data_IF_112822166432
#
_entry.id   IF_112822166432
#
_cell.length_a   1.000
_cell.length_b   1.000
_cell.length_c   1.000
_cell.angle_alpha   90.00
_cell.angle_beta   90.00
_cell.angle_gamma   90.00
#
_symmetry.space_group_name_H-M   'P 1'
#
loop_
_entity.id
_entity.type
_entity.pdbx_description
1 polymer ?
#
# COMPACT_ATOMS: atom_id res chain seq x y z
N UNK A 1 -14.40 -5.47 -6.43
CA UNK A 1 -15.31 -4.13 -5.71
C UNK A 1 -15.14 -4.22 -4.43
N UNK A 2 -15.84 -5.43 -4.00
CA UNK A 2 -16.10 -5.31 -2.67
C UNK A 2 -15.02 -5.35 -1.55
N UNK A 3 -13.26 -5.48 -2.01
CA UNK A 3 -12.90 -5.36 -1.04
C UNK A 3 -12.73 -3.96 -0.68
N UNK A 4 -12.83 -3.31 -1.86
CA UNK A 4 -12.25 -1.66 -2.10
C UNK A 4 -13.77 -1.31 -1.37
N UNK A 5 -14.76 -1.58 -0.88
CA UNK A 5 -15.84 -0.81 -0.46
C UNK A 5 -15.50 -1.31 0.74
N UNK A 6 -15.38 -2.24 1.44
CA UNK A 6 -14.70 -3.00 2.83
C UNK A 6 -13.83 -1.59 3.38
N UNK A 7 -12.51 -0.91 2.31
CA UNK A 7 -11.79 -0.35 2.66
C UNK A 7 -11.91 0.89 2.81
N UNK A 8 -13.09 1.57 1.86
CA UNK A 8 -13.18 2.81 1.73
C UNK A 8 -14.48 2.85 3.52
N UNK A 9 -15.27 2.08 3.21
CA UNK A 9 -15.89 2.11 4.69
C UNK A 9 -15.35 1.87 6.09
N UNK A 10 -14.44 1.23 6.16
CA UNK A 10 -13.78 1.41 7.31
C UNK A 10 -12.60 2.61 7.56
N UNK A 11 -12.25 3.02 6.35
CA UNK A 11 -11.61 4.25 6.60
C UNK A 11 -12.70 5.68 7.04
N UNK A 12 -13.62 5.55 6.39
CA UNK A 12 -14.83 6.57 6.87
C UNK A 12 -15.08 6.31 7.91
N UNK A 13 -15.28 4.73 8.80
CA UNK A 13 -15.64 4.88 10.62
C UNK A 13 -15.01 5.05 10.79
N UNK A 14 -13.40 6.13 10.58
CA UNK A 14 -12.31 6.14 11.85
C UNK A 14 -12.07 7.67 11.74
N UNK A 15 -13.15 8.22 10.89
CA UNK A 15 -13.41 9.48 10.88
C UNK A 15 -14.42 10.77 10.92
N UNK A 16 -15.95 9.74 10.60
CA UNK A 16 -16.90 10.39 10.83
C UNK A 16 -17.65 8.83 11.51
N UNK A 17 -19.01 9.15 12.47
CA UNK A 17 -19.98 8.67 13.07
C UNK A 17 -20.96 8.45 12.30
N UNK A 18 -21.20 6.80 11.62
CA UNK A 18 -22.16 6.27 10.49
C UNK A 18 -22.64 5.77 11.32
N UNK A 19 -24.64 5.64 10.37
CA UNK A 19 -25.21 4.41 10.89
C UNK A 19 -24.73 3.30 10.21
N UNK A 20 -24.64 2.13 10.57
CA UNK A 20 -24.88 0.63 10.34
C UNK A 20 -25.66 0.29 8.81
N UNK A 21 -26.82 1.18 8.70
CA UNK A 21 -27.74 1.40 7.88
C UNK A 21 -27.02 1.38 6.54
N UNK A 22 -26.22 2.68 6.79
CA UNK A 22 -25.82 2.59 5.27
C UNK A 22 -25.00 2.22 5.04
N UNK A 23 -23.78 2.04 5.88
CA UNK A 23 -22.95 0.92 5.08
C UNK A 23 -23.09 -0.93 4.61
N UNK A 24 -24.59 -1.24 5.04
CA UNK A 24 -24.85 -1.72 4.33
C UNK A 24 -25.74 -1.95 3.37
N UNK A 25 -26.18 -0.54 2.90
CA UNK A 25 -26.91 0.36 1.80
C UNK A 25 -25.96 0.69 0.93
N UNK A 26 -25.26 0.30 0.57
CA UNK A 26 -24.37 0.92 -0.64
C UNK A 26 -24.47 0.41 -1.57
N UNK A 27 -24.48 -0.70 -1.34
CA UNK A 27 -24.57 -2.28 -2.94
C UNK A 27 -25.33 -1.86 -3.80
N UNK A 28 -26.33 -1.68 -3.55
CA UNK A 28 -27.79 -1.30 -4.74
C UNK A 28 -27.63 -0.44 -5.13
N UNK A 29 -26.52 0.89 -4.46
CA UNK A 29 -26.07 1.93 -5.41
C UNK A 29 -25.39 1.86 -6.63
N UNK A 30 -24.00 1.21 -6.17
CA UNK A 30 -23.09 0.87 -6.77
C UNK A 30 -23.60 0.07 -7.85
N UNK A 31 -24.81 -0.94 -7.67
CA UNK A 31 -25.01 -2.25 -8.70
C UNK A 31 -25.68 -0.90 -9.85
N UNK A 32 -26.86 -0.49 -9.55
CA UNK A 32 -27.43 0.46 -10.11
C UNK A 32 -26.79 1.54 -11.03
N UNK A 33 -25.39 2.27 -10.40
CA UNK A 33 -24.50 2.67 -11.58
C UNK A 33 -23.48 2.28 -12.28
N UNK A 34 -23.14 0.67 -12.23
CA UNK A 34 -22.48 -0.05 -12.77
C UNK A 34 -23.67 -0.24 -14.37
N UNK A 35 -24.92 -0.79 -13.84
CA UNK A 35 -26.27 -0.76 -14.83
C UNK A 35 -25.94 0.28 -15.32
N UNK A 36 -25.86 1.66 -15.35
CA UNK A 36 -26.46 3.18 -16.27
C UNK A 36 -25.34 3.15 -16.46
N UNK A 37 -23.85 2.89 -16.32
CA UNK A 37 -22.41 2.71 -17.20
C UNK A 37 -22.53 1.71 -18.33
N UNK A 38 -23.10 0.75 -18.36
CA UNK A 38 -23.12 -0.52 -19.02
C UNK A 38 -22.01 -1.35 -18.45
N UNK A 39 -21.75 -1.48 -18.01
CA UNK A 39 -21.09 -2.36 -16.88
C UNK A 39 -21.58 -3.98 -16.57
N UNK A 40 -20.69 -4.64 -16.82
CA UNK A 40 -21.30 -5.92 -15.79
C UNK A 40 -20.84 -5.84 -15.07
N UNK A 41 -20.15 -6.05 -14.43
CA UNK A 41 -19.51 -5.88 -12.55
C UNK A 41 -19.54 -4.62 -12.36
N UNK A 42 -19.98 -4.22 -10.95
CA UNK A 42 -19.49 -3.38 -10.02
C UNK A 42 -17.85 -3.08 -10.22
N UNK A 43 -17.31 -1.98 -10.55
CA UNK A 43 -16.13 -1.73 -11.10
C UNK A 43 -15.72 -0.43 -10.09
N UNK A 44 -14.89 0.26 -9.72
CA UNK A 44 -14.43 0.94 -8.64
C UNK A 44 -14.57 2.44 -8.83
N UNK A 45 -14.80 2.76 -9.99
CA UNK A 45 -15.24 3.89 -10.42
C UNK A 45 -17.19 4.06 -10.56
N UNK A 46 -17.62 3.04 -10.38
CA UNK A 46 -19.36 2.76 -10.06
C UNK A 46 -19.30 3.40 -8.44
N UNK A 47 -18.23 2.90 -7.41
CA UNK A 47 -18.22 3.74 -5.95
C UNK A 47 -18.13 5.14 -6.11
N UNK A 48 -17.66 5.75 -7.15
CA UNK A 48 -18.12 6.95 -6.64
C UNK A 48 -19.05 7.72 -6.69
N UNK A 49 -20.29 6.69 -7.01
CA UNK A 49 -21.88 7.54 -6.75
C UNK A 49 -22.17 7.55 -5.65
N UNK A 50 -21.22 6.51 -4.23
CA UNK A 50 -21.71 6.83 -2.81
C UNK A 50 -21.34 8.01 -2.52
N UNK A 51 -20.74 8.53 -2.98
CA UNK A 51 -20.30 10.23 -2.24
C UNK A 51 -21.53 11.15 -2.11
N UNK A 52 -22.84 11.03 -2.48
CA UNK A 52 -23.78 11.57 -1.91
C UNK A 52 -24.84 10.76 -0.99
N UNK A 53 -24.31 9.52 -0.73
CA UNK A 53 -25.04 8.63 -0.18
C UNK A 53 -23.91 8.47 1.96
N UNK A 54 -22.85 8.46 1.31
CA UNK A 54 -22.32 8.20 2.99
C UNK A 54 -22.42 8.75 3.65
N UNK A 55 -22.30 10.52 3.54
CA UNK A 55 -22.20 11.82 4.46
C UNK A 55 -23.67 11.97 5.51
N UNK A 56 -23.58 12.06 6.74
CA UNK A 56 -24.69 12.54 7.18
C UNK A 56 -24.57 13.71 7.60
N UNK A 57 -23.47 14.66 7.70
CA UNK A 57 -23.52 16.29 8.19
C UNK A 57 -23.10 16.52 7.11
N UNK A 58 -23.31 17.68 6.29
CA UNK A 58 -23.11 18.77 5.04
C UNK A 58 -21.10 18.66 5.44
N UNK A 59 -20.99 18.78 6.49
CA UNK A 59 -19.31 19.03 6.80
C UNK A 59 -18.46 17.77 6.38
N UNK A 60 -18.81 16.50 6.59
CA UNK A 60 -18.11 15.16 5.80
C UNK A 60 -18.55 14.92 4.74
N UNK A 61 -19.12 15.86 3.96
CA UNK A 61 -19.52 15.43 2.49
C UNK A 61 -18.04 15.38 1.60
N UNK A 62 -17.10 16.66 2.35
CA UNK A 62 -15.64 17.16 1.65
C UNK A 62 -14.62 15.67 2.32
N UNK A 63 -14.56 14.98 3.41
CA UNK A 63 -14.45 13.81 3.07
C UNK A 63 -14.42 12.79 2.80
N UNK A 64 -15.86 12.52 2.65
CA UNK A 64 -16.17 11.14 2.27
C UNK A 64 -15.94 11.25 0.19
N UNK A 65 -15.93 12.49 -0.26
CA UNK A 65 -15.10 12.86 -1.61
C UNK A 65 -14.01 12.55 -1.99
N UNK A 66 -13.31 12.89 -0.11
CA UNK A 66 -11.75 12.62 -0.67
C UNK A 66 -11.10 11.10 -0.99
N UNK A 67 -11.79 10.28 0.04
CA UNK A 67 -11.39 9.33 0.62
C UNK A 67 -12.15 8.06 -0.98
N UNK A 68 -13.06 8.29 -1.07
CA UNK A 68 -13.79 7.73 -2.37
C UNK A 68 -12.60 8.44 -3.85
N UNK A 69 -12.45 9.52 -4.27
CA UNK A 69 -11.50 9.96 -5.00
C UNK A 69 -10.14 9.36 -5.15
N UNK A 70 -9.65 9.23 -3.81
CA UNK A 70 -8.20 8.33 -3.49
C UNK A 70 -8.27 7.06 -3.66
N UNK A 71 -9.47 6.22 -2.87
CA UNK A 71 -9.47 5.26 -3.28
C UNK A 71 -9.99 4.12 -4.18
N UNK A 72 -10.99 5.04 -5.41
CA UNK A 72 -11.54 4.32 -6.60
C UNK A 72 -11.13 5.07 -8.51
N UNK A 73 -9.96 6.03 -7.47
CA UNK A 73 -9.26 6.60 -9.17
C UNK A 73 -7.95 6.07 -9.25
N UNK A 74 -7.29 5.83 -8.00
CA UNK A 74 -6.03 5.77 -8.11
C UNK A 74 -5.61 4.15 -6.91
N UNK A 75 -6.23 3.21 -6.70
CA UNK A 75 -6.10 2.30 -6.17
C UNK A 75 -5.02 1.90 -5.48
N UNK A 76 -4.36 1.51 -7.13
CA UNK A 76 -3.15 0.92 -7.12
C UNK A 76 -1.90 2.43 -6.33
N UNK A 77 -1.97 3.50 -6.89
CA UNK A 77 -1.28 4.54 -6.14
C UNK A 77 -1.31 4.34 -5.17
N UNK A 78 -2.17 4.42 -4.21
CA UNK A 78 -3.02 4.06 -2.82
C UNK A 78 -1.68 3.02 -2.22
N UNK A 79 -1.72 1.26 -2.83
CA UNK A 79 -1.18 0.77 -2.36
C UNK A 79 0.18 0.74 -2.44
N UNK A 80 0.66 1.57 -3.29
CA UNK A 80 2.22 1.86 -3.65
C UNK A 80 2.36 2.66 -2.46
N UNK A 81 1.51 3.95 -2.07
CA UNK A 81 2.17 5.02 -1.13
C UNK A 81 1.97 4.15 0.21
N UNK A 82 1.13 3.02 0.53
CA UNK A 82 1.21 2.43 1.75
C UNK A 82 2.74 1.94 2.23
N UNK A 83 3.20 1.00 0.65
CA UNK A 83 4.45 0.10 0.99
C UNK A 83 5.32 1.34 1.05
N UNK A 84 5.92 2.62 0.44
CA UNK A 84 6.61 3.37 0.70
C UNK A 84 6.75 4.05 1.56
N UNK A 85 5.46 4.02 2.66
CA UNK A 85 5.61 4.87 3.83
C UNK A 85 6.29 3.69 4.84
N UNK A 86 5.56 2.35 4.81
CA UNK A 86 6.06 1.37 5.75
C UNK A 86 7.94 1.82 5.81
N UNK A 87 8.50 1.48 4.25
CA UNK A 87 9.88 2.15 3.80
C UNK A 87 10.81 2.94 4.47
N UNK A 88 10.07 4.21 4.45
CA UNK A 88 10.35 5.37 5.16
C UNK A 88 10.70 4.94 6.30
N UNK A 89 9.24 4.94 6.93
CA UNK A 89 9.32 4.21 8.70
C UNK A 89 10.40 3.11 9.13
N UNK A 90 10.59 2.40 8.38
CA UNK A 90 11.89 1.54 8.51
C UNK A 90 13.01 2.10 8.49
N UNK A 91 13.11 3.28 7.69
CA UNK A 91 14.54 3.52 7.12
C UNK A 91 14.73 4.94 8.14
N UNK A 92 13.33 5.35 8.81
CA UNK A 92 13.82 6.50 9.74
C UNK A 92 14.70 5.67 10.94
N UNK A 93 13.85 4.66 11.46
CA UNK A 93 13.95 3.47 12.58
C UNK A 93 15.57 3.21 12.76
N UNK A 94 15.95 2.74 11.75
CA UNK A 94 17.47 2.53 11.16
C UNK A 94 18.20 3.54 11.39
N UNK A 95 17.95 4.64 10.48
CA UNK A 95 18.83 5.61 10.66
C UNK A 95 19.04 6.67 12.18
N UNK A 96 17.61 6.87 13.13
CA UNK A 96 17.77 6.63 14.82
C UNK A 96 18.36 5.76 15.30
N UNK A 97 18.61 4.31 15.19
CA UNK A 97 19.67 3.95 15.60
C UNK A 97 20.74 3.94 15.64
N UNK A 98 21.31 4.34 14.28
CA UNK A 98 22.98 4.69 13.95
C UNK A 98 23.57 5.94 14.49
N UNK A 99 22.43 6.95 14.59
CA UNK A 99 23.51 8.31 14.81
C UNK A 99 24.22 8.54 14.59
N UNK A 100 24.98 9.11 15.34
CA UNK A 100 26.36 9.33 14.50
C UNK A 100 27.75 8.02 14.36
N UNK A 101 27.17 6.83 14.56
CA UNK A 101 28.37 5.71 14.59
C UNK A 101 27.41 4.48 14.41
N UNK A 102 27.39 4.21 13.04
CA UNK A 102 26.46 2.79 12.61
C UNK A 102 27.79 1.23 12.82
N UNK A 103 28.47 1.46 13.96
CA UNK A 103 29.48 0.24 14.59
C UNK A 103 28.66 -0.06 15.45
N UNK A 104 27.96 0.31 15.94
CA UNK A 104 27.80 -0.40 16.82
C UNK A 104 26.56 -1.44 16.74
N UNK A 105 26.43 -2.43 17.97
CA UNK A 105 25.54 -3.99 18.13
C UNK A 105 24.00 -3.41 17.81
N UNK A 106 23.82 -2.19 18.59
CA UNK A 106 22.49 -1.20 18.15
C UNK A 106 22.06 -1.28 16.58
N UNK A 107 23.16 -0.62 15.82
CA UNK A 107 23.31 -0.33 14.18
C UNK A 107 23.06 -1.88 13.49
N UNK A 108 24.06 -2.51 14.19
CA UNK A 108 24.14 -4.03 13.33
C UNK A 108 22.56 -4.69 13.87
N UNK A 109 22.08 -4.82 14.82
CA UNK A 109 20.82 -5.23 15.08
C UNK A 109 19.22 -4.38 14.15
N UNK A 110 19.55 -3.23 14.16
CA UNK A 110 18.58 -2.01 13.45
C UNK A 110 18.56 -2.19 12.02
N UNK A 111 19.75 -2.71 11.61
CA UNK A 111 20.15 -2.76 10.02
C UNK A 111 19.44 -4.45 9.46
N UNK A 112 19.72 -5.05 10.23
CA UNK A 112 19.00 -6.90 10.03
C UNK A 112 17.61 -6.63 9.93
N UNK A 113 17.17 -5.76 11.29
CA UNK A 113 15.46 -5.66 11.31
C UNK A 113 14.95 -5.01 9.93
N UNK A 114 15.81 -3.74 9.54
CA UNK A 114 15.74 -2.76 8.34
C UNK A 114 15.83 -3.76 7.05
N UNK A 115 16.58 -4.79 6.93
CA UNK A 115 16.57 -5.24 6.03
C UNK A 115 15.77 -6.48 5.62
N UNK A 116 15.02 -6.89 6.71
CA UNK A 116 14.14 -8.27 6.48
C UNK A 116 12.70 -7.59 6.24
N UNK A 117 12.27 -6.29 7.04
CA UNK A 117 11.29 -5.41 6.49
C UNK A 117 11.88 -4.96 5.00
N UNK A 118 12.72 -4.82 4.10
CA UNK A 118 12.48 -4.54 3.18
C UNK A 118 12.42 -5.50 2.07
N UNK A 119 13.21 -6.52 2.29
CA UNK A 119 13.08 -7.72 1.54
C UNK A 119 11.42 -8.07 1.55
N UNK A 120 10.96 -7.73 2.56
CA UNK A 120 9.36 -8.40 2.56
C UNK A 120 8.34 -7.12 1.95
N UNK A 121 8.87 -6.09 1.98
CA UNK A 121 8.06 -5.15 1.37
C UNK A 121 8.22 -5.20 -0.35
N UNK A 122 9.78 -6.04 -0.73
CA UNK A 122 10.19 -5.82 -2.03
C UNK A 122 8.93 -6.91 -2.36
N UNK A 123 8.88 -8.27 -2.17
CA UNK A 123 8.18 -9.11 -2.45
C UNK A 123 6.44 -8.66 -2.62
N UNK A 124 6.39 -8.11 -2.10
CA UNK A 124 4.81 -7.51 -1.64
C UNK A 124 4.56 -6.29 -3.02
N UNK A 125 5.84 -5.73 -3.42
CA UNK A 125 5.69 -4.65 -4.22
C UNK A 125 5.91 -5.52 -5.71
N UNK A 126 6.13 -6.80 -5.59
CA UNK A 126 6.75 -7.50 -6.76
C UNK A 126 5.29 -8.42 -7.16
N UNK A 127 4.62 -8.33 -6.24
CA UNK A 127 2.96 -9.35 -6.28
C UNK A 127 1.87 -7.69 -6.59
N UNK A 128 2.23 -6.30 -6.50
CA UNK A 128 1.25 -5.66 -6.58
C UNK A 128 1.82 -5.27 -7.94
N UNK A 129 2.95 -5.46 -8.53
CA UNK A 129 3.09 -5.30 -9.77
C UNK A 129 2.65 -6.28 -10.58
N UNK A 130 2.82 -7.54 -10.42
CA UNK A 130 1.59 -8.03 -11.38
C UNK A 130 0.88 -8.29 -11.36
N UNK A 131 -0.26 -7.89 -10.91
CA UNK A 131 -1.26 -7.21 -10.72
C UNK A 131 -1.78 -5.90 -11.34
N UNK A 132 -0.49 -5.01 -11.98
CA UNK A 132 -1.11 -4.01 -12.22
C UNK A 132 -1.59 -4.20 -13.95
N UNK A 133 -2.38 -3.28 -14.86
CA UNK A 133 -3.53 -3.46 -15.49
C UNK A 133 -2.74 -2.52 -16.80
N UNK A 134 -1.49 -1.25 -16.45
CA UNK A 134 -1.23 -0.18 -17.21
C UNK A 134 -0.19 -0.24 -17.13
N UNK A 135 0.55 0.25 -18.08
CA UNK A 135 2.00 0.62 -18.50
C UNK A 135 2.22 1.98 -17.17
N UNK A 136 1.08 2.74 -16.78
CA UNK A 136 1.64 3.69 -15.89
C UNK A 136 1.41 3.04 -14.22
N UNK A 137 0.92 2.30 -13.93
CA UNK A 137 0.92 1.78 -12.88
C UNK A 137 1.88 0.63 -12.78
N UNK A 138 2.36 0.03 -13.81
CA UNK A 138 3.95 -0.89 -14.35
C UNK A 138 4.86 0.09 -13.62
N UNK A 139 5.11 1.38 -14.66
CA UNK A 139 5.78 2.30 -14.12
C UNK A 139 5.79 2.73 -12.96
N UNK A 140 4.79 2.89 -12.09
CA UNK A 140 4.64 3.46 -11.13
C UNK A 140 5.14 2.41 -10.04
N UNK A 141 4.89 1.25 -10.02
CA UNK A 141 5.31 -0.02 -9.03
C UNK A 141 7.16 -0.22 -9.20
N UNK A 142 6.82 0.43 -10.39
CA UNK A 142 8.50 -0.52 -10.99
C UNK A 142 9.71 0.61 -10.09
N UNK A 143 9.01 2.26 -10.46
CA UNK A 143 9.55 3.29 -9.62
C UNK A 143 9.94 2.74 -7.97
N UNK A 144 8.73 1.96 -7.39
CA UNK A 144 8.82 1.80 -5.80
C UNK A 144 9.99 0.45 -5.46
N UNK A 145 10.12 0.04 -6.55
CA UNK A 145 10.67 -1.62 -6.29
C UNK A 145 12.43 -0.45 -6.74
N UNK A 146 12.72 -0.01 -7.53
CA UNK A 146 13.79 1.12 -7.44
C UNK A 146 14.21 2.34 -6.30
N UNK A 147 13.47 2.59 -5.81
CA UNK A 147 13.29 3.70 -4.29
C UNK A 147 13.69 2.45 -3.01
N UNK A 148 13.29 1.22 -3.37
CA UNK A 148 13.56 0.27 -2.27
C UNK A 148 15.02 -0.52 -2.09
N UNK A 149 15.56 -0.20 -3.46
CA UNK A 149 16.24 -1.03 -3.79
C UNK A 149 17.77 -0.36 -2.86
N UNK A 150 17.38 1.25 -3.39
CA UNK A 150 18.39 3.07 -2.95
C UNK A 150 18.17 2.53 -1.68
N UNK A 151 17.35 2.76 -0.99
CA UNK A 151 17.14 2.06 0.56
C UNK A 151 18.24 1.25 1.20
N UNK A 152 18.21 -0.15 -0.11
CA UNK A 152 18.89 -0.81 0.80
C UNK A 152 21.00 -0.77 0.79
N UNK A 153 20.80 -0.17 -0.30
CA UNK A 153 22.06 0.70 -0.97
C UNK A 153 22.61 1.13 0.21
N UNK A 154 21.84 2.17 0.88
CA UNK A 154 22.45 3.59 1.09
C UNK A 154 22.67 2.72 2.89
N UNK A 155 21.72 1.65 3.31
CA UNK A 155 21.83 1.21 4.61
C UNK A 155 23.22 0.42 4.30
N UNK A 156 23.51 -0.67 3.66
CA UNK A 156 24.48 -1.13 3.68
C UNK A 156 25.97 -0.14 3.24
N UNK A 157 26.06 0.69 2.61
CA UNK A 157 27.38 2.13 2.67
C UNK A 157 27.54 2.85 4.28
N UNK A 158 25.91 2.73 4.90
CA UNK A 158 26.37 3.00 6.32
C UNK A 158 27.08 2.19 6.84
N UNK A 159 26.51 1.20 7.05
CA UNK A 159 27.23 -0.11 7.99
C UNK A 159 27.88 -0.69 7.41
N UNK A 160 28.77 -0.80 6.22
CA UNK A 160 29.58 -1.50 5.31
C UNK A 160 29.85 -2.74 5.18
N UNK A 161 28.35 -3.47 5.48
CA UNK A 161 28.11 -4.74 4.89
C UNK A 161 28.29 -4.31 3.32
N UNK A 162 28.64 -5.48 3.10
CA UNK A 162 28.47 -6.47 1.42
C UNK A 162 27.13 -5.86 0.97
N UNK A 163 27.00 -4.81 -0.12
CA UNK A 163 25.63 -4.82 -0.75
C UNK A 163 25.41 -5.96 -1.51
N UNK A 164 23.70 -6.64 -1.06
CA UNK A 164 23.27 -7.87 -1.96
C UNK A 164 21.87 -7.14 -2.25
N UNK A 165 21.37 -7.53 -3.51
CA UNK A 165 20.21 -6.92 -4.34
C UNK A 165 18.90 -7.73 -3.54
N UNK A 166 17.99 -6.68 -3.51
CA UNK A 166 16.78 -7.11 -2.54
C UNK A 166 16.35 -8.53 -3.28
N UNK A 167 16.65 -8.27 -5.04
CA UNK A 167 16.05 -9.13 -5.68
C UNK A 167 16.55 -10.35 -5.70
N UNK A 168 17.41 -10.51 -5.12
CA UNK A 168 18.37 -12.25 -5.10
C UNK A 168 18.04 -12.32 -3.78
N UNK A 169 18.20 -11.97 -2.66
CA UNK A 169 17.42 -11.82 -0.83
C UNK A 169 16.28 -12.64 -1.31
N UNK A 170 15.07 -11.79 -2.24
CA UNK A 170 13.59 -12.52 -1.87
C UNK A 170 13.53 -13.78 -2.66
N UNK A 171 14.52 -14.00 -3.97
CA UNK A 171 14.65 -15.02 -4.60
C UNK A 171 15.00 -16.07 -3.37
N UNK A 172 16.04 -16.16 -2.61
CA UNK A 172 16.73 -17.19 -2.10
C UNK A 172 15.57 -17.52 -1.03
N UNK A 173 14.70 -16.68 -0.11
CA UNK A 173 13.62 -16.85 1.15
C UNK A 173 12.43 -17.37 0.06
N UNK A 174 11.98 -17.14 -1.20
CA UNK A 174 11.48 -18.28 -1.62
C UNK A 174 11.38 -19.65 -1.88
N UNK A 175 13.02 -19.42 -2.10
CA UNK A 175 13.17 -21.41 -2.54
C UNK A 175 12.96 -21.81 -1.03
N UNK A 176 13.39 -21.32 0.24
CA UNK A 176 13.26 -21.66 1.49
C UNK A 176 11.96 -21.79 1.89
N UNK A 177 10.88 -21.68 1.39
CA UNK A 177 9.33 -21.68 2.07
C UNK A 177 8.56 -22.46 0.79
N UNK A 178 9.17 -23.19 -0.39
CA UNK A 178 9.23 -24.04 -1.43
C UNK A 178 9.61 -25.54 -0.39
N UNK A 179 10.54 -25.50 0.30
CA UNK A 179 11.21 -26.73 0.86
C UNK A 179 10.47 -27.33 1.84
N UNK A 180 9.66 -26.11 2.56
CA UNK A 180 8.89 -26.49 3.97
C UNK A 180 7.37 -27.16 3.75
N UNK A 181 6.92 -27.11 2.46
CA UNK A 181 5.63 -27.79 1.91
C UNK A 181 6.00 -29.10 1.18
#
# INVERSE_FOLDING_TARGET
>A
ANELADDILCELRKSMAGSDRKYLGYYPIAQARAWLSGHDKVESSDLLALKDYLWHLPADREKVESVLKRLCINPMQEKVNGVREMALDSQAGFEEACGDGCRTDLARKAFIKLRGELVRLYQKQCELRATAQSDSETALTDSLLNDLEDISRRAHEKTGFTYTPLSEIAALNGIKQSKIT
#
